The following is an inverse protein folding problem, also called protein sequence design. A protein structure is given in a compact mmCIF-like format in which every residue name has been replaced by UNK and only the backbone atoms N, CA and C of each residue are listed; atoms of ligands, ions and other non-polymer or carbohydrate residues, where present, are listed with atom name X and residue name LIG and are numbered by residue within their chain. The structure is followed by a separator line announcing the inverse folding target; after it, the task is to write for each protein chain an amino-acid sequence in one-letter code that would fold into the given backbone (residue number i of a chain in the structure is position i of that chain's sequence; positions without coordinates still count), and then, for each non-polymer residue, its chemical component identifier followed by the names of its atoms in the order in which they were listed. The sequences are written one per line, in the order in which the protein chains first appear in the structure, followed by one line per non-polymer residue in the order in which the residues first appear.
data_IF_346289096247
#
_entry.id   IF_346289096247
#
_cell.length_a   1.000
_cell.length_b   1.000
_cell.length_c   1.000
_cell.angle_alpha   90.00
_cell.angle_beta   90.00
_cell.angle_gamma   90.00
#
_symmetry.space_group_name_H-M   'P 1'
#
loop_
_entity.id
_entity.type
_entity.pdbx_description
1 polymer ?
#
# COMPACT_ATOMS: atom_id res chain seq x y z
N UNK A 1 69.98 -24.88 -5.54
CA UNK A 1 69.80 -24.53 -7.32
C UNK A 1 70.15 -26.09 -8.01
N UNK A 2 69.76 -26.08 -8.65
CA UNK A 2 69.47 -28.00 -9.64
C UNK A 2 69.50 -28.54 -9.30
N UNK A 3 68.19 -29.47 -9.08
CA UNK A 3 67.35 -30.24 -10.41
C UNK A 3 67.81 -31.31 -11.06
N UNK A 4 67.09 -31.92 -11.35
CA UNK A 4 67.31 -33.26 -12.62
C UNK A 4 66.81 -34.94 -12.21
N UNK A 5 66.59 -35.60 -12.77
CA UNK A 5 65.53 -35.95 -13.49
C UNK A 5 64.66 -37.14 -13.63
N UNK A 6 63.42 -37.36 -14.15
CA UNK A 6 62.59 -38.11 -15.20
C UNK A 6 62.40 -39.53 -15.13
N UNK A 7 60.60 -39.99 -14.59
CA UNK A 7 60.10 -40.35 -15.66
C UNK A 7 60.12 -41.79 -16.47
N UNK A 8 58.73 -42.61 -16.16
CA UNK A 8 57.59 -42.39 -16.59
C UNK A 8 57.33 -43.88 -16.50
N UNK A 9 55.81 -44.52 -16.20
CA UNK A 9 54.98 -45.09 -17.41
C UNK A 9 53.89 -45.87 -16.90
N UNK A 10 52.41 -45.42 -16.75
CA UNK A 10 51.09 -46.22 -17.53
C UNK A 10 50.38 -46.89 -16.64
N UNK A 11 49.23 -45.99 -16.27
CA UNK A 11 48.05 -46.89 -16.49
C UNK A 11 47.52 -48.63 -16.01
N UNK A 12 46.07 -48.63 -15.61
CA UNK A 12 44.67 -49.66 -15.90
C UNK A 12 44.81 -50.28 -14.62
N UNK A 13 43.63 -50.24 -14.02
CA UNK A 13 42.17 -51.04 -13.81
C UNK A 13 42.14 -52.56 -12.98
N UNK A 14 41.12 -52.34 -12.27
CA UNK A 14 39.93 -53.22 -11.53
C UNK A 14 39.13 -53.03 -10.30
N UNK A 15 38.25 -52.95 -9.69
CA UNK A 15 37.09 -53.67 -9.24
C UNK A 15 37.48 -54.54 -8.18
N UNK A 16 36.51 -54.39 -7.08
CA UNK A 16 34.81 -54.42 -6.49
C UNK A 16 34.93 -54.25 -5.74
N UNK A 17 33.36 -53.78 -4.93
CA UNK A 17 32.65 -53.71 -4.02
C UNK A 17 32.57 -54.23 -2.57
N UNK A 18 32.34 -53.94 -1.72
CA UNK A 18 31.24 -54.46 -0.71
C UNK A 18 30.19 -53.50 -0.09
N UNK A 19 28.92 -53.73 -0.59
CA UNK A 19 27.90 -52.79 0.28
C UNK A 19 27.80 -53.87 1.35
N UNK A 20 26.99 -52.11 2.25
CA UNK A 20 26.50 -53.06 3.34
C UNK A 20 25.50 -51.47 3.55
N UNK A 21 24.59 -51.87 3.60
CA UNK A 21 23.06 -51.09 3.59
C UNK A 21 22.78 -50.81 5.08
N UNK A 22 22.51 -49.64 5.23
CA UNK A 22 21.31 -49.06 6.36
C UNK A 22 20.53 -48.11 5.96
N UNK A 23 20.00 -48.38 4.81
CA UNK A 23 18.64 -47.77 4.90
C UNK A 23 17.78 -47.38 5.57
N UNK A 24 18.00 -46.55 6.34
CA UNK A 24 16.69 -46.15 7.71
C UNK A 24 16.86 -44.59 7.08
N UNK A 25 15.33 -44.62 6.15
CA UNK A 25 14.69 -43.35 6.14
C UNK A 25 14.48 -42.48 7.33
N UNK A 26 14.85 -41.65 7.55
CA UNK A 26 13.75 -39.89 7.89
C UNK A 26 13.97 -38.79 7.36
N UNK A 27 13.32 -38.77 6.11
CA UNK A 27 13.54 -37.92 5.06
C UNK A 27 13.87 -36.25 5.86
N UNK A 28 14.37 -35.56 5.12
CA UNK A 28 14.61 -34.13 5.23
C UNK A 28 12.87 -33.80 4.77
N UNK A 29 11.78 -33.48 5.96
CA UNK A 29 10.63 -32.24 5.76
C UNK A 29 11.18 -31.33 6.18
N UNK A 30 12.03 -30.54 5.10
CA UNK A 30 12.01 -29.39 4.55
C UNK A 30 10.52 -28.67 4.78
N UNK A 31 10.28 -27.59 6.01
CA UNK A 31 9.22 -27.17 5.81
C UNK A 31 8.97 -26.41 4.53
N UNK A 32 8.16 -27.33 3.81
CA UNK A 32 7.49 -26.54 2.06
C UNK A 32 6.43 -26.24 2.83
N UNK A 33 6.41 -24.98 2.64
CA UNK A 33 5.17 -24.22 2.01
C UNK A 33 4.60 -24.73 0.94
N UNK A 34 3.30 -25.53 0.68
CA UNK A 34 2.63 -26.05 -0.44
C UNK A 34 2.16 -24.76 -0.75
N UNK A 35 2.12 -24.65 -2.85
CA UNK A 35 1.41 -23.84 -3.27
C UNK A 35 0.17 -24.52 -3.55
N UNK A 36 -0.45 -23.75 -3.45
CA UNK A 36 -1.96 -24.34 -3.35
C UNK A 36 -2.62 -24.40 -4.93
N UNK A 37 -2.38 -23.07 -5.19
CA UNK A 37 -3.28 -22.97 -6.78
C UNK A 37 -2.56 -21.49 -7.37
N UNK A 38 -2.28 -21.63 -8.51
CA UNK A 38 -1.89 -20.38 -9.47
C UNK A 38 -3.34 -19.27 -9.95
N UNK A 39 -3.41 -18.27 -9.58
CA UNK A 39 -4.16 -16.89 -10.18
C UNK A 39 -3.69 -16.16 -11.40
N UNK A 40 -4.53 -15.81 -12.06
CA UNK A 40 -4.02 -14.79 -13.44
C UNK A 40 -5.18 -13.67 -12.63
N UNK A 41 -5.09 -12.59 -12.95
CA UNK A 41 -5.75 -11.55 -12.36
C UNK A 41 -6.89 -11.08 -13.69
N UNK A 42 -8.03 -10.71 -13.29
CA UNK A 42 -9.08 -10.19 -13.97
C UNK A 42 -8.97 -8.71 -14.60
N UNK A 43 -9.18 -8.59 -15.97
CA UNK A 43 -9.11 -7.43 -16.56
C UNK A 43 -10.32 -6.70 -17.35
N UNK A 44 -10.31 -4.98 -17.02
CA UNK A 44 -11.30 -4.53 -17.15
C UNK A 44 -11.48 -4.84 -18.80
N UNK A 45 -12.89 -4.98 -19.15
CA UNK A 45 -13.48 -5.02 -20.48
C UNK A 45 -14.28 -4.04 -20.79
N UNK A 46 -15.29 -3.55 -20.06
CA UNK A 46 -16.23 -2.38 -20.17
C UNK A 46 -15.92 -1.65 -18.78
N UNK A 47 -15.81 0.06 -18.77
CA UNK A 47 -16.16 0.99 -17.85
C UNK A 47 -17.33 1.89 -18.07
N UNK A 48 -18.31 2.04 -17.22
CA UNK A 48 -19.49 2.74 -16.72
C UNK A 48 -19.25 3.63 -15.98
N UNK A 49 -19.04 5.20 -16.31
CA UNK A 49 -18.53 6.31 -15.73
C UNK A 49 -19.88 6.52 -14.46
N UNK A 50 -19.56 6.92 -13.17
CA UNK A 50 -20.44 7.39 -12.60
C UNK A 50 -21.27 8.42 -13.14
N UNK A 51 -22.33 8.40 -12.54
CA UNK A 51 -23.52 9.44 -12.99
C UNK A 51 -23.31 10.47 -12.03
N UNK A 52 -23.27 11.91 -12.52
CA UNK A 52 -23.37 13.08 -11.44
C UNK A 52 -24.79 13.06 -11.01
N UNK A 53 -24.97 13.38 -9.37
CA UNK A 53 -26.13 13.21 -9.26
C UNK A 53 -26.48 15.10 -9.30
N UNK A 54 -28.26 14.94 -9.91
CA UNK A 54 -28.56 16.25 -10.05
C UNK A 54 -28.83 17.04 -9.46
N UNK A 55 -28.77 16.80 -7.66
CA UNK A 55 -29.07 17.69 -6.64
C UNK A 55 -27.63 18.01 -6.45
N UNK A 56 -26.88 17.56 -6.12
CA UNK A 56 -25.09 17.54 -5.75
C UNK A 56 -24.76 18.91 -6.92
N UNK A 57 -24.91 18.48 -8.12
CA UNK A 57 -24.28 19.48 -9.61
C UNK A 57 -25.13 20.71 -8.72
N UNK A 58 -26.04 20.87 -8.94
CA UNK A 58 -26.92 21.92 -8.39
C UNK A 58 -26.53 22.76 -7.06
N UNK A 59 -25.92 21.88 -6.14
CA UNK A 59 -26.07 22.88 -5.32
C UNK A 59 -24.06 22.87 -5.28
N UNK A 60 -23.67 22.73 -6.33
CA UNK A 60 -22.51 22.80 -6.62
C UNK A 60 -21.23 21.76 -5.68
N UNK A 61 -21.73 21.26 -5.20
CA UNK A 61 -21.03 20.03 -4.35
C UNK A 61 -20.30 18.84 -5.01
N UNK A 62 -18.88 18.82 -4.97
CA UNK A 62 -17.94 17.81 -5.67
C UNK A 62 -17.07 16.53 -4.60
N UNK A 63 -16.57 15.75 -4.63
CA UNK A 63 -16.47 14.54 -3.79
C UNK A 63 -15.90 13.53 -4.59
N UNK A 64 -15.49 12.61 -4.10
CA UNK A 64 -14.73 11.27 -4.34
C UNK A 64 -15.58 10.22 -3.36
N UNK A 65 -15.56 8.94 -3.95
CA UNK A 65 -15.67 7.69 -3.30
C UNK A 65 -14.60 6.43 -4.02
N UNK A 66 -14.06 6.29 -2.84
CA UNK A 66 -13.12 4.98 -2.96
C UNK A 66 -13.89 3.87 -2.69
N UNK A 67 -14.42 2.55 -3.30
CA UNK A 67 -14.45 1.59 -3.77
C UNK A 67 -14.02 0.36 -3.36
N UNK A 68 -14.48 -0.96 -2.49
CA UNK A 68 -13.69 -2.61 -2.88
C UNK A 68 -15.02 -2.96 -3.53
N UNK A 69 -14.02 -4.01 -4.66
CA UNK A 69 -15.47 -4.94 -5.12
C UNK A 69 -14.67 -5.87 -5.15
N UNK A 70 -15.57 -7.30 -5.81
CA UNK A 70 -15.58 -8.45 -6.30
C UNK A 70 -15.58 -8.70 -7.90
N UNK A 71 -15.04 -9.37 -8.09
CA UNK A 71 -15.25 -9.93 -9.97
C UNK A 71 -15.59 -11.14 -9.44
N UNK A 72 -16.49 -11.37 -10.01
CA UNK A 72 -16.79 -13.04 -10.02
C UNK A 72 -16.25 -14.00 -11.41
N UNK A 73 -16.83 -14.86 -11.69
CA UNK A 73 -16.14 -16.41 -12.18
C UNK A 73 -16.49 -15.99 -13.74
N UNK A 74 -17.86 -14.86 -14.02
CA UNK A 74 -18.19 -14.58 -15.05
C UNK A 74 -17.38 -13.17 -15.77
N UNK A 75 -16.86 -12.61 -14.73
CA UNK A 75 -16.91 -11.47 -14.76
C UNK A 75 -17.27 -10.12 -14.44
N UNK A 76 -18.67 -10.44 -14.15
CA UNK A 76 -19.50 -9.51 -13.07
C UNK A 76 -18.69 -9.05 -12.11
N UNK A 77 -19.45 -7.21 -11.66
CA UNK A 77 -18.87 -7.07 -10.63
C UNK A 77 -20.15 -7.35 -9.50
N UNK A 78 -20.00 -7.85 -8.19
CA UNK A 78 -20.18 -7.67 -7.03
C UNK A 78 -20.04 -7.35 -5.90
N UNK A 79 -20.37 -7.50 -4.49
CA UNK A 79 -19.44 -7.17 -3.41
C UNK A 79 -19.00 -5.79 -3.50
N UNK A 80 -19.77 -4.67 -3.69
CA UNK A 80 -19.34 -3.56 -3.73
C UNK A 80 -19.50 -2.80 -2.15
N UNK A 81 -18.52 -2.32 -1.54
CA UNK A 81 -18.20 -1.59 -0.45
C UNK A 81 -17.54 -0.58 -0.61
N UNK A 82 -18.06 0.60 0.06
CA UNK A 82 -17.25 2.06 0.46
C UNK A 82 -16.18 1.81 1.31
N UNK A 83 -14.80 1.65 1.09
CA UNK A 83 -13.83 1.91 1.70
C UNK A 83 -14.00 2.86 2.67
N UNK A 84 -14.14 4.32 1.42
CA UNK A 84 -13.55 5.44 1.97
C UNK A 84 -14.53 6.39 1.25
N UNK A 85 -14.72 7.78 1.74
CA UNK A 85 -15.52 8.86 0.79
C UNK A 85 -15.32 10.38 1.32
N UNK A 86 -14.98 11.24 0.10
CA UNK A 86 -15.61 12.59 1.22
C UNK A 86 -16.94 12.91 2.01
N UNK A 87 -17.65 11.78 1.90
CA UNK A 87 -19.43 12.46 3.04
C UNK A 87 -20.26 12.21 2.02
N UNK A 88 -20.61 12.53 0.91
CA UNK A 88 -21.76 12.60 -0.05
C UNK A 88 -22.12 11.25 -0.23
N UNK A 89 -23.50 11.02 0.81
CA UNK A 89 -24.31 9.86 0.06
C UNK A 89 -24.96 9.34 -1.07
N UNK A 90 -24.92 10.71 -1.86
CA UNK A 90 -25.42 11.22 -3.62
C UNK A 90 -24.05 10.58 -3.68
N UNK A 91 -23.11 10.30 -3.81
CA UNK A 91 -21.78 9.92 -4.93
C UNK A 91 -21.81 8.71 -4.71
N UNK A 92 -21.76 8.61 -3.38
CA UNK A 92 -21.58 7.05 -2.81
C UNK A 92 -22.64 6.30 -3.62
N UNK A 93 -23.70 6.24 -3.64
CA UNK A 93 -24.86 5.61 -4.18
C UNK A 93 -24.69 5.85 -5.93
N UNK A 94 -24.44 6.96 -6.71
CA UNK A 94 -24.18 6.80 -8.25
C UNK A 94 -22.81 6.29 -8.31
N UNK A 95 -21.57 6.35 -7.57
CA UNK A 95 -20.49 5.34 -7.31
C UNK A 95 -20.77 4.18 -7.77
N UNK A 96 -21.22 2.87 -7.01
CA UNK A 96 -21.75 2.18 -6.25
C UNK A 96 -22.15 1.46 -7.74
N UNK A 97 -23.56 2.21 -8.35
CA UNK A 97 -24.72 1.99 -9.28
C UNK A 97 -23.96 2.19 -11.17
N UNK A 98 -22.73 2.72 -10.69
CA UNK A 98 -21.82 2.72 -12.28
C UNK A 98 -20.87 1.69 -11.62
N UNK A 99 -19.98 1.23 -10.83
CA UNK A 99 -19.19 0.03 -10.58
C UNK A 99 -19.56 -1.49 -10.35
N UNK A 100 -20.93 -1.43 -10.44
CA UNK A 100 -22.06 -2.77 -10.73
C UNK A 100 -22.25 -2.47 -12.01
N UNK A 101 -22.06 -2.09 -12.85
CA UNK A 101 -22.47 -2.26 -14.21
C UNK A 101 -20.85 -2.37 -14.73
N UNK A 102 -20.06 -2.54 -14.39
CA UNK A 102 -18.53 -2.94 -15.09
C UNK A 102 -18.39 -4.19 -15.26
N UNK A 103 -17.73 -4.86 -16.17
CA UNK A 103 -17.43 -6.25 -16.81
C UNK A 103 -16.01 -6.23 -16.56
N UNK A 104 -15.62 -7.23 -16.56
CA UNK A 104 -14.22 -7.96 -16.58
C UNK A 104 -14.19 -9.30 -17.21
N UNK A 105 -12.86 -9.18 -17.70
CA UNK A 105 -12.89 -10.76 -18.02
C UNK A 105 -12.28 -11.25 -16.68
N UNK A 106 -13.07 -12.78 -16.32
CA UNK A 106 -12.74 -13.27 -14.60
C UNK A 106 -11.23 -13.88 -14.41
N UNK A 107 -10.35 -13.52 -13.23
CA UNK A 107 -9.54 -14.34 -12.99
C UNK A 107 -9.87 -15.77 -13.01
N UNK A 108 -8.55 -16.18 -13.51
CA UNK A 108 -8.25 -17.87 -13.61
C UNK A 108 -6.98 -18.18 -12.88
N UNK A 109 -7.73 -19.16 -12.03
CA UNK A 109 -7.00 -20.27 -10.85
C UNK A 109 -6.47 -21.48 -11.28
N UNK A 110 -5.38 -21.81 -11.88
CA UNK A 110 -4.48 -23.08 -12.27
C UNK A 110 -5.83 -23.32 -13.73
N UNK A 111 -6.24 -22.52 -14.48
CA UNK A 111 -7.07 -22.62 -16.13
C UNK A 111 -8.57 -22.55 -15.99
N UNK A 112 -9.21 -22.44 -14.95
CA UNK A 112 -10.48 -22.39 -13.73
C UNK A 112 -10.73 -20.82 -13.76
N UNK A 113 -11.80 -20.19 -14.03
CA UNK A 113 -12.30 -19.02 -13.25
C UNK A 113 -12.55 -18.97 -12.47
N UNK A 114 -12.07 -17.93 -11.66
CA UNK A 114 -12.09 -17.60 -9.94
C UNK A 114 -12.84 -16.39 -9.67
N UNK A 115 -13.71 -16.45 -8.37
CA UNK A 115 -13.79 -14.94 -7.94
C UNK A 115 -12.33 -14.23 -7.56
N UNK A 116 -12.29 -13.01 -8.03
CA UNK A 116 -11.47 -11.77 -7.52
C UNK A 116 -11.61 -10.88 -6.70
N UNK A 117 -11.42 -11.30 -5.14
CA UNK A 117 -12.73 -10.46 -4.08
C UNK A 117 -11.84 -9.33 -3.59
N UNK A 118 -11.34 -8.83 -3.87
CA UNK A 118 -10.93 -7.38 -3.57
C UNK A 118 -10.07 -6.64 -4.83
N UNK A 119 -10.38 -5.49 -5.22
CA UNK A 119 -10.51 -4.54 -6.22
C UNK A 119 -10.72 -3.41 -5.18
N UNK A 120 -9.98 -2.97 -5.48
CA UNK A 120 -10.36 -0.85 -5.32
C UNK A 120 -10.36 0.29 -6.14
N UNK A 121 -11.23 1.00 -6.47
CA UNK A 121 -11.24 2.29 -7.32
C UNK A 121 -11.64 3.04 -6.61
N UNK A 122 -11.14 4.56 -7.34
CA UNK A 122 -11.84 5.93 -6.78
C UNK A 122 -12.20 6.25 -7.64
N UNK A 123 -13.51 7.09 -7.24
CA UNK A 123 -14.45 7.43 -8.11
C UNK A 123 -14.98 8.76 -7.80
N UNK A 124 -13.92 10.26 -8.61
CA UNK A 124 -14.39 11.16 -8.67
C UNK A 124 -15.08 12.33 -9.14
N UNK A 125 -16.02 13.00 -8.39
CA UNK A 125 -17.54 13.76 -8.62
C UNK A 125 -16.88 15.10 -8.89
N UNK A 126 -16.36 15.85 -9.91
CA UNK A 126 -15.87 17.35 -10.29
C UNK A 126 -16.88 17.71 -11.20
N UNK A 127 -17.10 19.39 -10.84
CA UNK A 127 -17.62 20.10 -12.69
C UNK A 127 -16.34 21.05 -12.82
N UNK A 128 -16.64 20.87 -14.29
CA UNK A 128 -15.71 21.46 -15.31
C UNK A 128 -14.66 23.13 -14.61
N UNK A 129 -16.11 23.93 -14.14
CA UNK A 129 -15.97 25.52 -13.84
C UNK A 129 -16.46 25.39 -12.37
N UNK A 130 -15.55 24.64 -11.13
CA UNK A 130 -15.82 24.84 -9.72
C UNK A 130 -14.99 25.71 -9.48
N UNK A 131 -14.96 26.85 -8.67
CA UNK A 131 -13.86 27.92 -8.65
C UNK A 131 -12.70 27.62 -8.11
N UNK A 132 -12.00 28.80 -8.13
CA UNK A 132 -10.63 28.62 -7.52
C UNK A 132 -10.50 29.15 -5.95
N UNK A 133 -11.09 28.16 -4.99
CA UNK A 133 -10.89 28.48 -3.69
C UNK A 133 -11.79 27.54 -3.14
N UNK A 134 -12.34 27.92 -1.63
CA UNK A 134 -13.36 27.27 -1.11
C UNK A 134 -14.13 27.81 -0.39
N UNK A 135 -15.26 27.29 -0.06
CA UNK A 135 -16.60 28.01 0.51
C UNK A 135 -16.18 29.17 1.51
N UNK A 136 -17.13 30.61 1.87
CA UNK A 136 -16.95 31.26 2.74
C UNK A 136 -17.59 30.34 4.23
N UNK A 137 -18.30 29.50 4.40
CA UNK A 137 -18.21 28.50 5.50
C UNK A 137 -17.64 28.24 6.01
N UNK A 138 -16.59 27.17 4.63
CA UNK A 138 -15.58 25.99 5.26
C UNK A 138 -14.57 27.46 5.93
N UNK A 139 -14.42 28.57 4.87
CA UNK A 139 -12.83 29.08 5.05
C UNK A 139 -13.22 29.45 6.73
N UNK A 140 -13.96 30.20 6.98
CA UNK A 140 -14.09 30.56 8.30
C UNK A 140 -14.11 29.18 9.47
N UNK A 141 -14.84 27.95 9.25
CA UNK A 141 -13.96 27.41 10.11
C UNK A 141 -12.89 26.55 10.22
N UNK A 142 -12.31 26.72 9.19
CA UNK A 142 -10.98 26.52 9.11
C UNK A 142 -9.76 27.89 9.54
N UNK A 143 -10.34 28.89 9.54
CA UNK A 143 -9.25 29.90 9.83
C UNK A 143 -9.75 29.82 11.29
N UNK A 144 -10.72 29.40 12.03
CA UNK A 144 -10.55 29.48 13.48
C UNK A 144 -9.88 28.31 14.01
N UNK A 145 -10.02 27.27 13.35
CA UNK A 145 -9.93 26.02 13.83
C UNK A 145 -8.19 26.74 14.04
N UNK A 146 -7.22 27.00 12.58
CA UNK A 146 -5.63 26.75 12.52
C UNK A 146 -5.59 28.15 13.66
N UNK A 147 -6.46 28.83 13.64
CA UNK A 147 -5.92 30.19 15.05
C UNK A 147 -5.81 29.13 16.36
N UNK A 148 -7.08 28.41 16.70
CA UNK A 148 -6.90 27.35 17.83
C UNK A 148 -5.44 26.44 17.69
N UNK A 149 -5.27 26.04 16.61
CA UNK A 149 -4.48 24.97 16.68
C UNK A 149 -3.04 25.58 16.89
N UNK A 150 -3.04 27.16 16.05
CA UNK A 150 -0.98 27.39 16.67
C UNK A 150 -1.02 28.75 17.77
N UNK A 151 -2.35 29.16 18.41
CA UNK A 151 -2.27 29.64 19.52
C UNK A 151 -1.95 28.28 20.79
N UNK A 152 -0.67 28.74 21.73
CA UNK A 152 -0.41 27.82 22.53
C UNK A 152 -0.99 28.11 24.11
N UNK A 153 -2.09 29.24 23.77
CA UNK A 153 -3.04 29.41 24.95
C UNK A 153 -4.31 28.97 24.81
N UNK A 154 -4.59 28.55 23.72
CA UNK A 154 -6.18 27.78 23.06
C UNK A 154 -6.51 26.54 24.42
N UNK A 155 -7.55 26.41 25.11
CA UNK A 155 -8.03 25.47 25.82
C UNK A 155 -8.06 24.10 24.96
N UNK A 156 -7.71 23.59 25.33
CA UNK A 156 -7.78 22.00 24.89
C UNK A 156 -9.10 21.98 24.25
N UNK A 157 -10.07 21.89 25.22
CA UNK A 157 -11.93 21.71 24.77
C UNK A 157 -12.29 22.74 23.27
N UNK A 158 -11.84 23.95 23.22
CA UNK A 158 -11.79 24.75 22.22
C UNK A 158 -11.56 24.12 21.12
N UNK A 159 -10.24 23.27 20.96
CA UNK A 159 -9.52 22.76 20.05
C UNK A 159 -9.97 21.69 19.44
N UNK A 160 -10.32 20.96 20.33
CA UNK A 160 -11.09 19.52 20.50
C UNK A 160 -12.71 19.63 19.72
N UNK A 161 -13.54 20.80 20.36
CA UNK A 161 -15.10 21.11 19.79
C UNK A 161 -14.77 21.65 18.09
N UNK A 162 -13.53 22.54 17.91
CA UNK A 162 -13.21 22.75 16.63
C UNK A 162 -12.92 21.55 15.64
N UNK A 163 -12.00 21.04 16.11
CA UNK A 163 -11.52 19.21 15.59
C UNK A 163 -12.53 18.81 15.01
N UNK A 164 -13.57 18.44 16.23
CA UNK A 164 -14.91 17.86 15.93
C UNK A 164 -15.97 18.32 14.91
N UNK A 165 -16.29 19.86 14.65
CA UNK A 165 -16.82 20.49 13.70
C UNK A 165 -15.89 20.57 12.52
N UNK A 166 -14.83 20.43 12.55
CA UNK A 166 -14.17 20.17 11.14
C UNK A 166 -13.94 19.25 10.38
N UNK A 167 -13.94 17.55 11.51
CA UNK A 167 -14.56 16.39 11.47
C UNK A 167 -15.68 16.16 10.22
N UNK A 168 -17.15 16.65 10.94
CA UNK A 168 -18.40 16.68 10.95
C UNK A 168 -18.68 17.90 9.41
N UNK A 169 -17.99 18.04 8.99
CA UNK A 169 -18.02 19.43 7.68
C UNK A 169 -18.57 19.00 6.33
N UNK A 170 -19.35 19.04 6.17
CA UNK A 170 -19.63 18.15 4.89
C UNK A 170 -19.11 19.32 4.25
N UNK A 171 -18.40 18.58 3.18
CA UNK A 171 -17.96 19.27 1.81
C UNK A 171 -18.36 19.46 0.73
N UNK A 172 -18.10 20.83 -0.26
CA UNK A 172 -18.66 21.38 -0.84
C UNK A 172 -17.52 21.17 -2.09
N UNK A 173 -16.22 21.56 -1.93
CA UNK A 173 -15.80 21.77 -3.21
C UNK A 173 -14.08 20.04 -2.37
N UNK A 174 -13.49 20.38 -3.65
CA UNK A 174 -12.80 19.04 -3.15
C UNK A 174 -11.82 19.14 -3.24
N UNK A 175 -11.29 20.75 -3.17
CA UNK A 175 -10.11 20.94 -2.12
C UNK A 175 -10.59 21.64 -0.92
N UNK A 176 -11.67 21.90 -0.59
CA UNK A 176 -11.78 21.39 0.91
C UNK A 176 -11.57 20.55 1.74
N UNK A 177 -11.49 19.32 1.20
CA UNK A 177 -11.16 18.05 1.41
C UNK A 177 -9.77 18.20 1.68
N UNK A 178 -9.03 18.78 0.91
CA UNK A 178 -7.35 18.62 1.28
C UNK A 178 -7.22 19.60 2.52
N UNK A 179 -7.42 20.81 2.45
CA UNK A 179 -7.01 22.12 3.39
C UNK A 179 -7.90 21.32 5.22
N UNK A 180 -9.30 20.70 4.59
CA UNK A 180 -9.81 19.79 6.12
C UNK A 180 -8.82 18.68 6.55
N UNK A 181 -8.29 17.81 5.77
CA UNK A 181 -7.22 16.94 6.32
C UNK A 181 -5.76 17.63 6.58
N UNK A 182 -5.40 18.14 5.96
CA UNK A 182 -4.09 18.46 6.17
C UNK A 182 -4.51 19.46 7.83
N UNK A 183 -5.24 20.51 8.33
CA UNK A 183 -5.39 21.13 9.54
C UNK A 183 -5.83 19.46 10.26
N UNK A 184 -6.11 18.65 10.33
CA UNK A 184 -6.59 17.38 11.01
C UNK A 184 -5.36 16.69 10.69
N UNK A 185 -4.65 16.70 10.47
CA UNK A 185 -3.22 15.97 10.50
C UNK A 185 -2.85 16.52 11.48
N UNK A 186 -2.06 17.91 11.25
CA UNK A 186 -1.81 18.87 12.47
C UNK A 186 -2.16 19.07 13.76
N UNK A 187 -3.48 18.90 14.12
CA UNK A 187 -3.86 18.61 15.15
C UNK A 187 -4.12 17.52 15.75
N UNK A 188 -3.73 15.90 15.07
CA UNK A 188 -3.64 14.63 15.19
C UNK A 188 -1.77 14.58 15.54
N UNK A 189 -1.17 15.32 15.07
CA UNK A 189 0.18 15.56 15.93
C UNK A 189 0.66 16.15 16.99
N UNK A 190 -0.10 17.72 17.10
CA UNK A 190 -0.40 17.85 18.42
C UNK A 190 -0.97 17.05 19.30
N UNK A 191 -1.60 16.12 19.14
CA UNK A 191 -2.03 15.13 20.40
C UNK A 191 -1.04 13.68 20.19
N UNK A 192 0.24 14.13 19.86
CA UNK A 192 1.08 12.62 19.14
C UNK A 192 0.03 11.55 18.75
N UNK A 193 -0.51 11.25 18.14
CA UNK A 193 -1.52 10.54 17.40
C UNK A 193 -0.65 10.32 15.88
N UNK A 194 0.20 9.67 15.57
CA UNK A 194 1.24 9.47 14.60
C UNK A 194 0.10 8.57 13.35
N UNK A 195 -0.59 7.61 13.66
CA UNK A 195 -1.98 6.76 13.34
C UNK A 195 -2.81 7.69 12.37
N UNK A 196 -3.51 8.27 12.99
CA UNK A 196 -4.77 9.73 13.03
C UNK A 196 -4.03 10.79 11.94
N UNK A 197 -2.29 11.28 11.98
CA UNK A 197 -2.21 11.88 11.31
C UNK A 197 -1.64 11.31 10.08
N UNK A 198 -1.30 9.84 10.15
CA UNK A 198 -0.73 9.43 8.52
C UNK A 198 -2.56 9.31 7.74
N UNK A 199 -3.25 8.75 8.41
CA UNK A 199 -4.83 8.88 7.86
C UNK A 199 -5.25 10.05 7.28
N UNK A 200 -5.12 11.30 8.01
CA UNK A 200 -5.29 12.46 7.57
C UNK A 200 -4.76 13.02 6.12
N UNK A 201 -2.72 12.64 6.02
CA UNK A 201 -2.10 12.63 4.90
C UNK A 201 -2.72 12.21 4.01
N UNK A 202 -2.98 11.07 4.04
CA UNK A 202 -3.51 10.20 3.02
C UNK A 202 -5.09 10.36 2.40
N UNK A 203 -5.76 10.92 3.41
CA UNK A 203 -7.06 11.86 2.84
C UNK A 203 -6.84 13.26 2.17
N UNK A 204 -5.75 13.65 2.10
CA UNK A 204 -5.21 14.71 2.05
C UNK A 204 -4.88 14.84 0.52
N UNK A 205 -4.20 13.58 0.31
CA UNK A 205 -3.77 13.47 -1.46
C UNK A 205 -4.60 12.72 -2.18
N UNK A 206 -6.21 12.32 -1.70
CA UNK A 206 -7.23 12.00 -2.13
C UNK A 206 -7.68 13.11 -3.23
N UNK A 207 -7.63 14.10 -3.14
CA UNK A 207 -8.09 15.03 -4.22
C UNK A 207 -7.45 14.89 -5.26
N UNK A 208 -8.26 14.73 -6.58
CA UNK A 208 -7.75 14.42 -7.36
C UNK A 208 -7.74 15.36 -8.58
N UNK A 209 -7.64 16.87 -8.13
CA UNK A 209 -6.78 17.79 -9.16
C UNK A 209 -5.47 17.94 -8.71
N UNK A 210 -5.23 17.17 -7.24
CA UNK A 210 -3.78 16.77 -7.21
C UNK A 210 -2.81 15.68 -7.97
N UNK A 211 -3.84 14.97 -8.19
CA UNK A 211 -3.53 13.56 -9.24
C UNK A 211 -3.66 13.87 -10.94
N UNK A 212 -4.24 15.04 -11.32
CA UNK A 212 -4.83 15.41 -13.10
C UNK A 212 -3.56 15.81 -13.76
N UNK A 213 -2.15 15.93 -12.69
CA UNK A 213 -1.29 16.48 -14.11
C UNK A 213 -0.53 15.41 -14.13
N UNK A 214 -0.31 13.83 -14.33
CA UNK A 214 -0.26 12.48 -14.43
C UNK A 214 0.64 12.01 -15.88
N UNK A 215 0.02 12.79 -16.74
CA UNK A 215 -0.10 12.10 -18.17
C UNK A 215 0.86 13.58 -19.20
N UNK A 216 1.51 12.57 -19.58
CA UNK A 216 3.30 13.10 -20.89
C UNK A 216 2.69 13.88 -21.58
N UNK A 217 1.40 14.86 -21.60
CA UNK A 217 0.78 15.48 -22.87
C UNK A 217 1.59 17.22 -22.80
N UNK A 218 2.31 17.90 -23.63
CA UNK A 218 2.85 19.46 -23.10
C UNK A 218 1.75 20.37 -22.86
N UNK A 219 1.78 20.58 -21.97
CA UNK A 219 1.23 21.57 -20.86
C UNK A 219 1.47 23.28 -21.23
N UNK A 220 -0.37 23.73 -21.90
CA UNK A 220 0.01 25.34 -22.07
C UNK A 220 0.48 25.96 -20.50
N UNK A 221 1.11 26.93 -20.81
CA UNK A 221 1.66 28.15 -20.07
C UNK A 221 0.40 27.76 -18.34
N UNK A 222 -0.74 28.06 -18.87
CA UNK A 222 -1.72 28.06 -17.73
C UNK A 222 -1.76 26.75 -16.64
N UNK A 223 -1.46 25.34 -17.71
CA UNK A 223 -1.97 24.46 -17.36
C UNK A 223 -0.70 23.98 -16.07
N UNK A 224 0.96 24.78 -16.44
CA UNK A 224 1.69 24.66 -16.08
C UNK A 224 2.07 25.30 -14.68
N UNK A 225 1.40 26.62 -14.75
CA UNK A 225 0.98 27.45 -13.89
C UNK A 225 0.15 26.76 -12.33
N UNK A 226 -0.79 26.10 -13.11
CA UNK A 226 -1.84 25.34 -12.39
C UNK A 226 -1.20 23.73 -11.50
N UNK A 227 -0.52 23.23 -12.21
CA UNK A 227 0.64 22.03 -12.45
C UNK A 227 1.25 22.82 -10.59
N UNK A 228 2.17 23.64 -10.75
CA UNK A 228 3.31 23.97 -9.97
C UNK A 228 2.60 24.75 -8.52
N UNK A 229 1.16 25.09 -8.72
CA UNK A 229 0.29 25.49 -7.51
C UNK A 229 0.01 24.27 -6.70
N UNK A 230 -0.41 22.93 -7.59
CA UNK A 230 -0.50 21.53 -7.20
C UNK A 230 0.03 21.10 -6.12
N UNK A 231 1.55 21.30 -6.90
CA UNK A 231 2.95 20.59 -5.94
C UNK A 231 3.20 21.33 -5.27
N UNK A 232 2.93 22.67 -4.88
CA UNK A 232 3.08 23.45 -3.74
C UNK A 232 2.44 22.56 -2.59
N UNK A 233 0.96 22.24 -2.51
CA UNK A 233 0.74 21.61 -1.65
C UNK A 233 0.83 20.03 -1.76
N UNK A 234 1.32 19.67 -2.76
CA UNK A 234 1.27 17.54 -2.53
C UNK A 234 2.79 17.89 -2.13
N UNK A 235 4.04 18.79 -2.10
CA UNK A 235 5.13 18.57 -1.38
C UNK A 235 5.20 18.31 -0.03
N UNK A 236 4.49 19.47 0.97
CA UNK A 236 4.65 19.31 2.56
C UNK A 236 3.54 17.85 2.97
N UNK A 237 2.98 17.94 2.44
CA UNK A 237 2.05 16.86 2.41
C UNK A 237 2.70 15.01 2.31
N UNK A 238 3.20 15.12 1.25
CA UNK A 238 4.25 14.22 0.63
C UNK A 238 5.79 13.72 1.84
N UNK A 239 6.06 15.10 1.99
CA UNK A 239 7.40 14.77 3.03
C UNK A 239 6.85 14.73 4.60
N UNK A 240 6.33 15.28 5.40
CA UNK A 240 5.83 14.57 6.84
C UNK A 240 5.05 13.18 6.27
N UNK A 241 4.19 12.67 5.73
CA UNK A 241 4.07 11.47 5.15
C UNK A 241 5.36 10.95 5.24
N UNK A 242 5.90 10.84 4.70
CA UNK A 242 6.95 10.31 4.68
C UNK A 242 8.04 10.38 6.10
N UNK A 243 8.30 10.95 6.64
CA UNK A 243 8.61 11.06 7.87
C UNK A 243 8.11 10.14 8.63
N UNK A 244 6.57 9.68 8.60
CA UNK A 244 5.92 9.12 9.59
C UNK A 244 5.81 7.68 9.19
N UNK A 245 6.03 7.52 7.95
CA UNK A 245 6.34 6.35 7.15
C UNK A 245 7.32 5.32 7.40
N UNK A 246 8.32 6.36 7.55
CA UNK A 246 10.08 5.63 8.23
C UNK A 246 9.76 5.64 9.96
N UNK A 247 9.44 6.54 10.77
CA UNK A 247 9.55 6.65 11.73
C UNK A 247 8.50 5.09 12.07
N UNK A 248 7.03 4.88 11.68
CA UNK A 248 6.05 3.94 11.81
C UNK A 248 6.88 2.67 10.64
N UNK A 249 8.19 2.47 10.31
CA UNK A 249 8.66 1.27 9.48
C UNK A 249 7.88 0.85 8.56
N UNK A 250 7.16 1.65 7.73
CA UNK A 250 6.19 1.07 6.73
C UNK A 250 7.02 1.77 5.57
N UNK A 251 8.06 0.78 5.39
CA UNK A 251 9.47 1.27 4.25
C UNK A 251 8.55 0.85 3.15
N UNK A 252 7.42 0.44 3.07
CA UNK A 252 6.76 -0.37 1.76
C UNK A 252 5.98 1.47 0.94
N UNK A 253 5.21 2.02 2.08
CA UNK A 253 4.71 3.26 1.67
C UNK A 253 5.79 4.10 1.76
N UNK A 254 6.87 4.47 2.15
CA UNK A 254 7.64 5.68 1.87
C UNK A 254 8.75 5.30 1.04
N UNK A 255 8.73 3.93 -0.14
CA UNK A 255 9.21 4.39 -1.14
C UNK A 255 8.53 4.97 -2.32
N UNK A 256 6.92 4.72 -2.16
CA UNK A 256 5.75 5.01 -3.05
C UNK A 256 6.03 6.72 -2.89
N UNK A 257 6.28 7.14 -1.40
CA UNK A 257 5.88 8.82 -0.91
C UNK A 257 7.19 8.81 -1.84
N UNK A 258 8.63 8.68 -1.62
CA UNK A 258 9.95 9.33 -1.79
C UNK A 258 9.81 9.14 -3.42
N UNK A 259 9.59 7.91 -4.52
CA UNK A 259 9.05 8.51 -5.60
C UNK A 259 8.22 8.87 -6.16
N UNK A 260 7.04 9.65 -5.67
CA UNK A 260 5.84 10.62 -5.78
C UNK A 260 6.72 11.84 -5.25
N UNK A 261 7.51 12.23 -4.26
CA UNK A 261 8.12 13.53 -4.38
C UNK A 261 9.26 13.80 -4.95
N UNK A 262 10.08 12.24 -6.01
CA UNK A 262 10.96 12.87 -6.96
C UNK A 262 10.26 13.38 -8.20
N UNK A 263 8.84 12.94 -8.33
CA UNK A 263 8.46 13.48 -9.33
C UNK A 263 7.44 14.87 -9.72
N UNK A 264 7.61 15.44 -8.08
CA UNK A 264 7.26 17.15 -8.42
C UNK A 264 8.44 18.21 -8.99
N UNK A 265 8.01 18.74 -9.51
CA UNK A 265 9.36 19.90 -10.03
C UNK A 265 9.42 20.89 -9.25
N UNK A 266 8.54 21.10 -8.22
CA UNK A 266 8.74 22.02 -7.47
C UNK A 266 9.58 21.84 -6.42
N UNK A 267 10.09 20.92 -6.36
CA UNK A 267 11.09 20.80 -5.20
C UNK A 267 12.65 19.83 -5.71
N UNK A 268 12.82 20.05 -6.99
CA UNK A 268 13.47 19.78 -8.30
C UNK A 268 15.00 19.44 -6.99
N UNK A 269 15.11 21.13 -6.29
CA UNK A 269 16.55 21.27 -5.80
C UNK A 269 16.67 20.64 -4.48
N UNK A 270 15.81 19.57 -4.22
CA UNK A 270 15.73 18.56 -2.99
C UNK A 270 15.69 17.22 -3.50
N UNK A 271 15.72 16.85 -4.99
CA UNK A 271 15.50 15.76 -5.68
C UNK A 271 16.66 15.16 -5.08
N UNK A 272 17.65 15.32 -4.99
CA UNK A 272 19.52 14.69 -4.88
C UNK A 272 19.22 13.90 -3.20
N UNK A 273 18.50 14.56 -2.11
CA UNK A 273 18.10 14.23 -0.71
C UNK A 273 16.64 12.89 -0.74
N UNK A 274 16.07 12.98 -1.67
CA UNK A 274 15.27 12.21 -1.80
C UNK A 274 15.86 11.25 -2.84
N UNK A 275 16.54 11.31 -3.84
CA UNK A 275 17.13 10.54 -4.10
C UNK A 275 17.70 9.53 -3.82
N UNK A 276 18.93 9.75 -2.59
CA UNK A 276 19.99 9.05 -1.61
C UNK A 276 18.76 8.57 -0.85
N UNK A 277 18.22 9.17 -0.47
CA UNK A 277 16.80 8.56 0.41
C UNK A 277 16.17 7.39 -0.13
N UNK A 278 16.05 7.48 -1.74
CA UNK A 278 15.15 6.11 -2.42
C UNK A 278 16.60 5.34 -2.40
N UNK A 279 17.99 5.45 -2.72
CA UNK A 279 19.46 4.94 -2.98
C UNK A 279 19.14 3.75 -1.30
N UNK A 280 18.91 4.94 -0.25
CA UNK A 280 19.08 3.81 1.38
C UNK A 280 17.99 2.89 1.22
N UNK A 281 16.78 3.34 1.20
CA UNK A 281 15.99 2.16 1.36
C UNK A 281 16.19 1.36 0.27
N UNK A 282 16.10 1.20 -1.40
CA UNK A 282 16.69 0.27 -2.08
C UNK A 282 17.78 -0.74 -2.01
N UNK A 283 18.94 0.35 -1.22
CA UNK A 283 20.22 -1.13 -0.29
C UNK A 283 19.44 -1.60 0.32
N UNK A 284 18.47 -1.22 1.40
CA UNK A 284 18.02 -2.15 2.59
C UNK A 284 17.24 -3.15 1.97
N UNK A 285 16.11 -2.81 1.16
CA UNK A 285 15.41 -3.97 0.36
C UNK A 285 16.37 -4.73 -0.29
N UNK A 286 17.79 -4.45 -0.66
CA UNK A 286 18.58 -5.57 -1.40
C UNK A 286 19.89 -6.61 -0.96
N UNK A 287 20.01 -6.09 0.79
CA UNK A 287 20.77 -5.91 1.58
C UNK A 287 20.40 -7.57 2.07
N UNK A 288 21.52 -7.82 2.63
CA UNK A 288 21.06 -9.04 3.67
C UNK A 288 20.37 -9.21 5.08
N UNK A 289 20.71 -7.50 4.73
CA UNK A 289 19.83 -7.37 6.54
C UNK A 289 18.06 -7.79 6.68
N UNK A 290 17.67 -8.01 7.62
CA UNK A 290 16.35 -8.62 8.01
C UNK A 290 15.86 -7.42 7.63
N UNK A 291 14.27 -7.22 7.38
CA UNK A 291 13.59 -6.30 7.44
C UNK A 291 12.27 -6.82 8.54
N UNK A 292 12.15 -6.33 9.51
CA UNK A 292 10.82 -6.91 10.78
C UNK A 292 10.39 -5.82 10.73
N UNK A 293 8.71 -6.22 10.86
CA UNK A 293 8.14 -5.12 11.50
C UNK A 293 7.00 -5.62 12.70
N UNK A 294 6.72 -5.54 13.98
CA UNK A 294 5.99 -5.91 15.09
C UNK A 294 4.52 -5.28 14.28
N UNK A 295 3.23 -6.31 14.27
CA UNK A 295 2.25 -5.76 14.02
C UNK A 295 1.05 -6.53 15.27
N UNK A 296 0.06 -5.81 14.79
CA UNK A 296 -1.62 -6.13 16.01
C UNK A 296 -2.41 -6.26 15.33
N UNK A 297 -3.62 -6.74 14.80
CA UNK A 297 -4.47 -6.94 14.29
C UNK A 297 -5.71 -5.78 15.08
N UNK A 298 -5.71 -5.74 16.25
CA UNK A 298 -6.34 -4.71 16.81
C UNK A 298 -7.98 -5.08 16.82
N UNK A 299 -8.30 -4.11 16.66
CA UNK A 299 -10.29 -4.44 16.47
C UNK A 299 -10.49 -4.49 14.55
N UNK A 300 -8.94 -5.21 13.95
CA UNK A 300 -9.75 -5.30 12.16
C UNK A 300 -9.40 -7.07 12.24
N UNK A 301 -10.19 -7.18 11.38
CA UNK A 301 -10.33 -8.81 10.89
C UNK A 301 -9.04 -9.06 10.12
N UNK A 302 -8.66 -7.84 9.58
CA UNK A 302 -7.93 -7.87 8.60
C UNK A 302 -6.79 -7.25 8.77
N UNK A 303 -5.24 -7.43 8.41
CA UNK A 303 -4.35 -6.53 8.40
C UNK A 303 -3.65 -6.61 6.70
N UNK A 304 -3.56 -5.79 6.06
CA UNK A 304 -2.81 -6.02 5.15
C UNK A 304 -1.15 -5.31 5.07
N UNK A 305 -0.51 -5.62 4.12
CA UNK A 305 1.29 -5.74 4.61
C UNK A 305 1.75 -5.45 3.15
N UNK A 306 2.36 -4.67 3.01
CA UNK A 306 2.93 -4.97 1.41
C UNK A 306 4.48 -5.39 1.18
N UNK A 307 4.79 -6.33 0.98
CA UNK A 307 5.93 -7.10 0.96
C UNK A 307 6.72 -6.15 -0.26
N UNK A 308 7.77 -6.01 0.53
CA UNK A 308 9.59 -5.53 -0.52
C UNK A 308 10.22 -6.67 -1.06
N UNK A 309 10.49 -7.75 0.00
CA UNK A 309 11.10 -8.84 -0.61
C UNK A 309 10.08 -10.17 -0.78
N UNK A 310 10.47 -10.94 -1.21
CA UNK A 310 9.66 -12.25 -2.25
C UNK A 310 9.97 -13.28 -0.93
N UNK A 311 10.51 -13.29 -0.36
CA UNK A 311 10.46 -14.08 0.93
C UNK A 311 10.30 -13.55 2.30
N UNK A 312 9.38 -14.39 3.00
CA UNK A 312 9.18 -13.84 4.32
C UNK A 312 8.20 -14.75 5.41
N UNK A 313 8.46 -14.79 6.67
CA UNK A 313 8.18 -15.23 7.80
C UNK A 313 7.27 -15.07 8.82
N UNK A 314 7.14 -15.58 9.35
CA UNK A 314 6.05 -14.93 10.72
C UNK A 314 6.75 -15.56 12.06
N UNK A 315 6.95 -14.38 12.98
CA UNK A 315 7.52 -15.03 14.55
C UNK A 315 6.65 -14.20 15.26
N UNK A 316 6.97 -14.90 16.50
CA UNK A 316 6.30 -14.42 18.51
C UNK A 316 4.88 -13.73 18.15
N UNK A 317 4.20 -15.06 16.84
CA UNK A 317 2.49 -15.13 17.21
C UNK A 317 2.22 -15.48 18.71
N UNK A 318 1.34 -14.43 19.02
CA UNK A 318 0.26 -14.23 20.11
C UNK A 318 -0.84 -13.63 19.79
N UNK A 319 -1.78 -15.17 20.16
CA UNK A 319 -2.99 -15.01 19.73
C UNK A 319 -3.21 -16.06 18.71
N UNK A 320 -3.99 -16.00 17.27
CA UNK A 320 -4.43 -17.01 16.16
C UNK A 320 -4.72 -16.29 14.78
N UNK A 321 -3.96 -16.68 14.27
CA UNK A 321 -4.07 -16.43 12.94
C UNK A 321 -4.79 -17.40 11.90
N UNK A 322 -5.88 -17.04 11.57
CA UNK A 322 -6.79 -18.10 10.67
C UNK A 322 -6.33 -18.40 9.24
N UNK A 323 -6.08 -17.13 8.58
CA UNK A 323 -5.37 -17.32 7.44
C UNK A 323 -4.08 -16.78 6.32
N UNK A 324 -3.98 -16.60 5.56
CA UNK A 324 -2.81 -15.78 4.83
C UNK A 324 -3.23 -15.81 4.07
N UNK A 325 -3.67 -14.43 2.74
CA UNK A 325 -3.95 -14.07 1.18
C UNK A 325 -2.99 -13.40 1.22
N UNK A 326 -2.40 -13.72 0.10
CA UNK A 326 -1.00 -13.48 -0.25
C UNK A 326 -2.07 -12.59 -1.77
N UNK A 327 -1.34 -11.48 -2.01
CA UNK A 327 -2.28 -10.74 -3.19
C UNK A 327 -1.28 -9.77 -4.20
N UNK A 328 -0.88 -10.39 -5.49
CA UNK A 328 -0.11 -9.48 -6.37
C UNK A 328 -0.75 -9.04 -7.65
N UNK A 329 -0.29 -8.28 -7.70
CA UNK A 329 -0.67 -7.49 -9.58
C UNK A 329 -1.09 -8.86 -10.12
N UNK A 330 -0.46 -9.72 -10.73
CA UNK A 330 -1.04 -11.20 -11.29
C UNK A 330 -1.38 -12.30 -10.53
N UNK A 331 -1.21 -12.36 -9.06
CA UNK A 331 -1.72 -13.50 -9.06
C UNK A 331 -2.26 -13.10 -7.55
N UNK A 332 -2.93 -14.00 -6.91
CA UNK A 332 -3.07 -14.42 -5.42
C UNK A 332 -3.13 -15.95 -4.94
N UNK A 333 -2.68 -16.22 -3.88
CA UNK A 333 -2.90 -17.69 -2.99
C UNK A 333 -3.42 -17.10 -1.67
N UNK A 334 -3.72 -18.22 -1.00
CA UNK A 334 -4.00 -18.42 0.07
C UNK A 334 -3.83 -19.26 1.08
N UNK A 335 -2.76 -19.38 1.99
CA UNK A 335 -1.95 -20.14 2.92
C UNK A 335 -2.47 -20.28 4.31
N UNK A 336 -2.56 -21.34 4.39
CA UNK A 336 -2.54 -21.56 6.27
C UNK A 336 -1.42 -21.37 6.95
N UNK A 337 -1.36 -20.83 8.09
CA UNK A 337 -0.34 -20.15 9.13
C UNK A 337 0.29 -21.14 10.41
N UNK A 338 1.20 -21.36 9.99
CA UNK A 338 2.03 -21.62 10.76
C UNK A 338 3.29 -21.12 11.55
N UNK A 339 4.11 -21.43 12.70
CA UNK A 339 5.14 -20.65 12.97
C UNK A 339 6.27 -20.90 12.17
N UNK A 340 5.98 -21.99 11.83
CA UNK A 340 7.47 -22.57 11.47
C UNK A 340 7.81 -22.24 9.64
N UNK A 341 6.74 -21.87 9.10
CA UNK A 341 6.54 -21.65 7.95
C UNK A 341 7.77 -20.48 7.26
N UNK A 342 8.42 -20.70 6.34
CA UNK A 342 9.10 -19.65 5.71
C UNK A 342 8.11 -19.92 3.63
N UNK A 343 7.67 -18.23 3.46
CA UNK A 343 7.17 -18.40 1.88
C UNK A 343 8.13 -17.43 1.47
N UNK A 344 8.24 -18.60 0.16
CA UNK A 344 8.92 -17.73 -0.97
C UNK A 344 7.97 -17.83 -2.20
N UNK A 345 7.66 -16.17 -2.80
CA UNK A 345 7.00 -15.98 -3.60
C UNK A 345 7.97 -15.88 -5.33
N UNK A 346 7.36 -16.55 -6.37
CA UNK A 346 7.98 -16.22 -7.82
C UNK A 346 8.35 -14.46 -7.67
N UNK A 347 9.45 -14.60 -8.38
CA UNK A 347 10.27 -13.39 -9.27
C UNK A 347 9.13 -12.74 -10.25
N UNK A 348 8.48 -13.93 -10.79
CA UNK A 348 7.46 -13.29 -11.98
C UNK A 348 6.03 -12.15 -11.00
N UNK A 349 5.74 -12.37 -9.76
CA UNK A 349 4.64 -11.99 -8.81
C UNK A 349 5.29 -10.26 -8.28
N UNK A 350 4.53 -9.64 -9.02
CA UNK A 350 4.76 -7.86 -8.85
C UNK A 350 3.69 -7.91 -8.01
N UNK A 351 4.66 -6.79 -6.79
CA UNK A 351 3.85 -5.78 -6.20
C UNK A 351 2.92 -6.16 -5.02
N UNK A 352 3.18 -7.70 -4.52
CA UNK A 352 2.79 -8.23 -3.49
C UNK A 352 2.17 -7.53 -2.27
N UNK A 353 1.10 -7.59 -1.88
CA UNK A 353 1.11 -7.51 -0.54
C UNK A 353 0.28 -9.02 0.14
N UNK A 354 0.73 -8.98 1.46
CA UNK A 354 -0.28 -9.88 2.40
C UNK A 354 -0.93 -9.54 3.17
N UNK A 355 -2.40 -10.12 3.12
CA UNK A 355 -3.71 -10.12 4.30
C UNK A 355 -3.79 -10.87 4.92
N UNK A 356 -3.70 -10.86 6.40
CA UNK A 356 -3.34 -11.71 7.49
C UNK A 356 -4.94 -11.21 8.08
N UNK A 357 -5.40 -12.60 8.27
CA UNK A 357 -6.04 -13.02 8.95
C UNK A 357 -6.75 -13.61 10.41
N UNK A 358 -7.11 -13.17 11.62
CA UNK A 358 -7.10 -13.95 12.71
C UNK A 358 -8.13 -13.04 14.02
N UNK A 359 -7.93 -13.83 15.02
CA UNK A 359 -8.74 -13.10 15.81
C UNK A 359 -8.19 -11.48 16.63
N UNK A 360 -9.06 -10.94 17.30
CA UNK A 360 -8.82 -9.77 17.68
C UNK A 360 -7.45 -9.51 18.23
N UNK A 361 -7.07 -8.43 18.43
CA UNK A 361 -5.25 -8.40 19.10
C UNK A 361 -4.51 -9.50 19.26
N UNK A 362 -4.71 -10.05 18.02
CA UNK A 362 -3.27 -11.35 17.48
C UNK A 362 -2.22 -10.11 17.19
N UNK A 363 -0.99 -10.54 18.04
CA UNK A 363 0.02 -9.99 17.48
C UNK A 363 1.07 -10.69 16.97
N UNK A 364 1.92 -10.24 15.77
CA UNK A 364 3.15 -10.97 15.66
C UNK A 364 4.14 -10.41 15.16
N UNK A 365 5.40 -11.01 14.25
CA UNK A 365 6.46 -9.84 13.71
C UNK A 365 5.99 -10.95 12.39
N UNK A 366 6.48 -9.79 11.66
CA UNK A 366 6.43 -9.92 9.86
C UNK A 366 7.97 -10.23 9.89
N UNK A 367 8.87 -10.71 9.19
CA UNK A 367 9.95 -10.80 9.09
C UNK A 367 10.52 -11.12 7.30
N UNK A 368 10.38 -10.25 6.45
CA UNK A 368 11.51 -10.23 5.41
C UNK A 368 12.69 -10.68 4.83
N UNK A 369 12.92 -11.72 4.69
CA UNK A 369 14.51 -12.32 4.47
C UNK A 369 15.04 -11.88 2.58
N UNK A 370 16.33 -11.74 2.88
CA UNK A 370 17.00 -11.05 1.30
C UNK A 370 17.01 -12.48 0.70
N UNK A 371 16.94 -11.86 -0.25
CA UNK A 371 16.75 -12.90 -1.95
C UNK A 371 18.22 -13.89 -1.93
N UNK A 372 18.48 -15.35 -1.62
CA UNK A 372 19.67 -15.54 -1.57
C UNK A 372 19.33 -17.08 -0.96
N UNK A 373 20.47 -18.07 -1.48
CA UNK A 373 20.73 -19.83 -1.13
C UNK A 373 20.97 -19.94 0.35
N UNK A 374 20.16 -20.37 0.63
CA UNK A 374 20.61 -21.30 1.96
C UNK A 374 21.09 -20.08 3.53
N UNK A 375 20.57 -20.49 4.36
CA UNK A 375 20.37 -20.01 5.37
C UNK A 375 21.74 -21.00 6.09
N UNK A 376 23.08 -20.81 5.48
CA UNK A 376 24.58 -21.11 6.24
C UNK A 376 23.93 -20.92 7.93
N UNK A 377 24.09 -22.24 8.51
CA UNK A 377 23.47 -21.75 9.90
C UNK A 377 24.93 -21.79 10.21
N UNK A 378 25.60 -20.71 10.79
CA UNK A 378 26.67 -20.19 11.33
C UNK A 378 27.02 -21.52 12.69
N UNK A 379 27.53 -22.80 12.66
CA UNK A 379 27.75 -23.44 13.22
C UNK A 379 28.91 -22.64 14.22
N UNK A 380 28.91 -21.87 15.19
CA UNK A 380 30.35 -21.79 15.98
C UNK A 380 30.63 -22.69 16.75
N UNK A 381 32.23 -23.32 16.31
CA UNK A 381 32.71 -24.10 16.94
C UNK A 381 33.21 -24.19 18.71
#
# INVERSE_FOLDING_TARGET
MVSLTKTSIACLLAFSTFLSSNAGALESQANLSKQLATITNAVPIKRVAARYPTNEARAGREGWVVLSYVIETDGEVSGIVIEDSSGSSQFEREAIRAVEKWQFSPAIEDGKPVTQCKNTVQLDFKMHNSGVGVSRKFLSLHNRFNEALNNESATSTELDKLAQSMENYEIVLGIESYYQNVALAQYAEKQNQPEKQLYHLDRALRFSRLREFASDTELTQKQMEVKQSIERNLFPVLHQKLLLELETQDIANAIKTVNSLLSLEINKKHHPLYAKQQEHLEALINSDQLISKRVNLANKDVLKHRLLRNKFMLKDIDGRLTKLDVRCQNQRHIFSVNEQSAWQLPEHWQACSVLFYGENDTTFTIVELPEGDNLVASTSK
#
